data_IF_677627036071
#
_entry.id   IF_677627036071
#
_cell.length_a   1.000
_cell.length_b   1.000
_cell.length_c   1.000
_cell.angle_alpha   90.00
_cell.angle_beta   90.00
_cell.angle_gamma   90.00
#
_symmetry.space_group_name_H-M   'P 1'
#
loop_
_entity.id
_entity.type
_entity.pdbx_description
1 polymer ?
#
# COMPACT_ATOMS: atom_id res chain seq x y z
N UNK A 1 -31.52 -20.90 -22.79
CA UNK A 1 -30.24 -20.81 -22.38
C UNK A 1 -29.62 -19.05 -22.01
N UNK A 2 -29.84 -18.81 -21.02
CA UNK A 2 -29.31 -17.58 -20.52
C UNK A 2 -27.72 -17.36 -20.54
N UNK A 3 -27.46 -16.37 -20.92
CA UNK A 3 -26.15 -15.97 -20.49
C UNK A 3 -25.88 -15.50 -19.24
N UNK A 4 -25.65 -15.96 -18.59
CA UNK A 4 -25.03 -15.64 -16.95
C UNK A 4 -23.79 -14.55 -17.30
N UNK A 5 -24.72 -13.13 -16.91
CA UNK A 5 -23.61 -12.13 -16.93
C UNK A 5 -22.23 -12.41 -15.71
N UNK A 6 -21.22 -12.37 -16.67
CA UNK A 6 -19.83 -12.17 -15.85
C UNK A 6 -20.04 -11.37 -14.53
N UNK A 7 -19.95 -11.43 -13.41
CA UNK A 7 -20.33 -10.31 -12.16
C UNK A 7 -18.76 -9.66 -12.10
N UNK A 8 -18.79 -8.78 -12.32
CA UNK A 8 -17.80 -7.95 -12.01
C UNK A 8 -17.03 -8.54 -10.55
N UNK A 9 -16.66 -9.37 -10.38
CA UNK A 9 -16.25 -9.65 -8.86
C UNK A 9 -14.45 -9.00 -8.23
N UNK A 10 -14.89 -8.12 -7.25
CA UNK A 10 -13.63 -7.50 -6.65
C UNK A 10 -12.83 -8.47 -6.67
N UNK A 11 -11.54 -7.85 -6.97
CA UNK A 11 -10.24 -8.70 -6.14
C UNK A 11 -10.24 -8.45 -5.06
N UNK A 12 -9.98 -9.94 -3.80
CA UNK A 12 -9.46 -9.45 -2.56
C UNK A 12 -7.86 -9.06 -2.83
N UNK A 13 -7.04 -8.93 -3.59
CA UNK A 13 -5.99 -8.22 -3.80
C UNK A 13 -6.33 -7.04 -4.45
N UNK A 14 -5.88 -6.00 -3.09
CA UNK A 14 -5.85 -4.25 -3.52
C UNK A 14 -5.29 -3.77 -4.90
N UNK A 15 -5.83 -3.06 -5.76
CA UNK A 15 -5.19 -2.36 -6.92
C UNK A 15 -5.45 -2.79 -8.31
N UNK A 16 -6.04 -4.11 -8.31
CA UNK A 16 -5.95 -4.98 -9.57
C UNK A 16 -7.59 -4.54 -10.69
N UNK A 17 -7.43 -3.61 -11.41
CA UNK A 17 -8.48 -3.65 -12.29
C UNK A 17 -7.81 -4.39 -13.88
N UNK A 18 -9.25 -5.24 -14.33
CA UNK A 18 -8.12 -5.83 -15.90
C UNK A 18 -8.62 -7.17 -15.64
N UNK A 19 -8.37 -7.83 -17.09
CA UNK A 19 -8.75 -9.49 -17.10
C UNK A 19 -8.37 -10.39 -16.06
N UNK A 20 -9.01 -11.33 -15.34
CA UNK A 20 -8.69 -11.52 -14.28
C UNK A 20 -8.32 -12.82 -14.55
N UNK A 21 -6.58 -13.60 -14.57
CA UNK A 21 -6.13 -14.90 -13.95
C UNK A 21 -6.47 -15.46 -12.90
N UNK A 22 -8.22 -16.00 -12.34
CA UNK A 22 -8.43 -16.73 -11.70
C UNK A 22 -9.72 -17.74 -11.67
N UNK A 23 -9.03 -18.73 -12.48
CA UNK A 23 -9.64 -19.82 -13.00
C UNK A 23 -10.63 -20.76 -12.21
N UNK A 24 -10.19 -20.64 -10.58
CA UNK A 24 -11.08 -21.66 -9.53
C UNK A 24 -12.02 -20.23 -8.67
N UNK A 25 -12.60 -19.17 -9.19
CA UNK A 25 -12.78 -18.22 -8.72
C UNK A 25 -12.90 -17.48 -7.40
N UNK A 26 -11.53 -17.88 -6.65
CA UNK A 26 -11.33 -17.42 -5.09
C UNK A 26 -11.48 -15.86 -5.09
N UNK A 27 -10.75 -15.52 -5.90
CA UNK A 27 -10.80 -13.97 -5.90
C UNK A 27 -9.23 -13.00 -5.85
N UNK A 28 -8.58 -14.50 -6.01
CA UNK A 28 -7.15 -14.26 -6.39
C UNK A 28 -6.26 -14.74 -7.55
N UNK A 29 -5.12 -14.12 -7.75
CA UNK A 29 -4.19 -14.12 -9.09
C UNK A 29 -4.06 -15.61 -9.07
N UNK A 30 -3.82 -16.92 -9.61
CA UNK A 30 -3.55 -17.84 -9.76
C UNK A 30 -2.39 -18.11 -9.46
N UNK A 31 -1.48 -19.19 -8.99
CA UNK A 31 -0.26 -19.56 -8.68
C UNK A 31 0.82 -18.93 -10.18
N UNK A 32 2.22 -18.59 -9.94
CA UNK A 32 2.91 -18.39 -11.30
C UNK A 32 2.22 -16.90 -11.89
N UNK A 33 1.47 -16.38 -11.60
CA UNK A 33 0.86 -14.85 -12.46
C UNK A 33 1.52 -14.21 -11.72
N UNK A 34 1.86 -12.98 -12.10
CA UNK A 34 2.69 -11.92 -12.08
C UNK A 34 1.62 -10.41 -12.34
N UNK A 35 1.10 -10.11 -10.96
CA UNK A 35 0.00 -8.98 -11.50
C UNK A 35 1.34 -7.62 -11.31
N UNK A 36 0.19 -6.46 -11.59
CA UNK A 36 0.45 -4.78 -11.52
C UNK A 36 -0.68 -4.45 -10.80
N UNK A 37 -0.61 -3.35 -10.12
CA UNK A 37 -1.81 -2.33 -9.23
C UNK A 37 -1.12 -1.31 -9.08
N UNK A 38 -2.16 -0.56 -8.40
CA UNK A 38 -2.33 0.70 -8.13
C UNK A 38 -2.94 0.92 -6.74
N UNK A 39 -2.69 1.04 -5.29
CA UNK A 39 -4.04 1.67 -4.50
C UNK A 39 -3.88 2.70 -3.66
N UNK A 40 -4.92 3.13 -3.12
CA UNK A 40 -4.42 4.67 -2.33
C UNK A 40 -4.77 3.93 -0.80
N UNK A 41 -4.87 4.38 0.17
CA UNK A 41 -4.49 4.14 1.44
C UNK A 41 -4.62 5.29 2.80
N UNK A 42 -5.46 5.34 3.16
CA UNK A 42 -5.56 6.76 4.67
C UNK A 42 -5.28 5.82 5.82
N UNK A 43 -4.17 6.11 6.48
CA UNK A 43 -4.18 5.68 7.77
C UNK A 43 -3.82 7.80 8.64
N UNK A 44 -4.70 7.31 9.34
CA UNK A 44 -4.85 8.03 10.25
C UNK A 44 -4.44 7.87 11.87
N UNK A 45 -3.69 8.83 12.87
CA UNK A 45 -3.23 8.26 14.31
C UNK A 45 -3.64 9.62 15.15
N UNK A 46 -3.29 8.74 16.12
CA UNK A 46 -3.20 10.48 17.07
C UNK A 46 -2.18 10.10 18.04
N UNK A 47 -1.60 10.87 18.80
CA UNK A 47 -0.51 10.94 19.90
C UNK A 47 -0.75 9.72 20.95
N UNK A 48 -1.79 9.27 21.14
CA UNK A 48 -2.92 8.33 22.29
C UNK A 48 -2.84 7.20 22.02
N UNK A 49 -2.16 6.53 20.38
CA UNK A 49 -2.68 5.73 19.99
C UNK A 49 -3.33 4.91 19.64
N UNK A 50 -4.55 5.83 18.87
CA UNK A 50 -5.69 5.93 17.80
C UNK A 50 -5.14 5.23 16.69
N UNK A 51 -5.86 4.58 16.17
CA UNK A 51 -5.73 3.94 14.36
C UNK A 51 -6.44 4.43 13.84
N UNK A 52 -6.96 4.80 12.39
CA UNK A 52 -8.09 4.75 11.64
C UNK A 52 -7.24 4.46 10.35
N UNK A 53 -7.37 3.57 9.66
CA UNK A 53 -7.13 3.18 8.20
C UNK A 53 -8.72 2.94 7.34
N UNK A 54 -8.38 3.28 5.93
CA UNK A 54 -9.14 2.72 5.25
C UNK A 54 -8.18 2.99 3.75
N UNK A 55 -9.00 2.28 2.68
CA UNK A 55 -8.44 2.40 1.42
C UNK A 55 -9.41 2.40 0.57
N UNK A 56 -9.26 2.65 -1.12
CA UNK A 56 -9.98 3.06 -1.97
C UNK A 56 -10.90 1.08 -2.19
N UNK A 57 -10.47 0.63 -2.02
CA UNK A 57 -11.47 -1.04 -2.01
C UNK A 57 -12.77 -1.11 -0.99
N UNK A 58 -12.76 0.67 0.05
CA UNK A 58 -13.67 0.38 1.10
C UNK A 58 -13.38 -0.65 2.50
N UNK A 59 -12.01 -0.95 2.48
CA UNK A 59 -11.58 -2.18 3.60
C UNK A 59 -10.90 -0.98 4.68
N UNK A 60 -11.70 -0.67 5.80
CA UNK A 60 -11.42 -0.11 6.96
C UNK A 60 -11.14 -0.86 8.07
N UNK A 61 -9.85 -0.52 9.05
CA UNK A 61 -9.14 -0.74 9.99
C UNK A 61 -8.99 0.41 10.89
N UNK A 62 -7.86 -0.39 12.04
CA UNK A 62 -7.52 0.70 13.05
C UNK A 62 -8.76 0.08 14.44
N UNK A 63 -7.95 1.12 15.21
CA UNK A 63 -8.68 0.67 16.90
C UNK A 63 -9.89 2.09 17.33
N UNK A 64 -10.45 2.43 16.23
CA UNK A 64 -11.10 3.41 16.75
C UNK A 64 -12.15 3.10 14.91
N UNK A 65 -13.43 3.76 14.68
CA UNK A 65 -14.39 3.43 13.95
C UNK A 65 -14.07 4.44 12.92
N UNK A 66 -13.81 5.98 13.20
CA UNK A 66 -14.25 6.71 12.45
C UNK A 66 -12.37 7.81 12.59
N UNK A 67 -12.23 8.57 11.87
CA UNK A 67 -10.91 9.57 12.14
C UNK A 67 -11.57 10.47 13.13
N UNK A 68 -12.67 11.27 13.14
CA UNK A 68 -13.19 11.82 14.44
C UNK A 68 -13.08 11.30 15.71
N UNK A 69 -13.15 10.32 15.36
CA UNK A 69 -12.77 9.63 17.39
C UNK A 69 -11.18 9.85 17.68
N UNK A 70 -10.78 10.09 16.58
CA UNK A 70 -9.01 10.57 17.01
C UNK A 70 -8.93 11.56 18.06
N UNK A 71 -7.97 12.07 18.65
CA UNK A 71 -7.04 13.17 19.19
C UNK A 71 -6.79 14.19 18.16
N UNK A 72 -7.90 15.34 17.56
CA UNK A 72 -7.78 16.21 16.76
C UNK A 72 -6.60 16.97 17.09
N UNK A 73 -6.36 17.05 18.14
CA UNK A 73 -5.20 18.40 18.75
C UNK A 73 -3.70 17.30 18.30
N UNK A 74 -3.44 15.90 18.09
CA UNK A 74 -2.21 15.07 17.73
C UNK A 74 -2.81 14.34 16.17
N UNK A 75 -3.32 14.77 15.92
CA UNK A 75 -3.95 13.62 14.67
C UNK A 75 -2.84 13.94 13.57
N UNK A 76 -2.59 12.64 12.78
CA UNK A 76 -1.85 13.11 11.62
C UNK A 76 -2.37 11.86 10.93
N UNK A 77 -2.36 12.66 9.55
CA UNK A 77 -3.46 11.51 8.09
C UNK A 77 -2.16 11.55 7.22
N UNK A 78 -1.87 10.36 6.75
CA UNK A 78 -0.92 10.07 5.71
C UNK A 78 -1.77 9.09 4.98
N UNK A 79 -1.45 9.65 3.53
CA UNK A 79 -1.77 8.65 2.26
C UNK A 79 -0.93 8.54 1.67
N UNK A 80 -0.90 7.34 1.58
CA UNK A 80 -0.07 6.37 0.77
C UNK A 80 -0.35 5.39 -0.49
N UNK A 81 0.01 6.30 -1.59
CA UNK A 81 0.23 5.83 -2.63
C UNK A 81 0.80 4.85 -2.96
N UNK A 82 0.75 3.19 -2.98
CA UNK A 82 1.25 2.37 -3.19
C UNK A 82 0.91 1.74 -4.84
N UNK A 83 2.03 1.59 -5.50
CA UNK A 83 2.18 0.68 -6.71
C UNK A 83 2.99 -0.95 -6.25
N UNK A 84 2.90 -1.78 -7.17
CA UNK A 84 3.48 -3.15 -6.51
C UNK A 84 3.14 -3.81 -8.36
N UNK A 85 4.22 -4.63 -8.24
CA UNK A 85 4.15 -5.82 -9.40
C UNK A 85 4.46 -7.12 -8.50
N UNK A 86 3.92 -7.91 -8.66
CA UNK A 86 4.40 -9.24 -8.15
C UNK A 86 3.47 -10.77 -8.04
N UNK A 87 3.87 -11.76 -7.71
CA UNK A 87 2.55 -12.58 -7.62
C UNK A 87 2.31 -12.79 -6.36
N UNK A 88 1.04 -13.76 -6.28
CA UNK A 88 -0.10 -13.50 -4.88
C UNK A 88 -0.25 -15.02 -4.85
N UNK A 89 0.71 -15.86 -5.50
CA UNK A 89 0.82 -17.48 -5.52
C UNK A 89 -0.53 -17.88 -4.90
N UNK A 90 -2.15 -17.63 -5.75
CA UNK A 90 -3.26 -17.90 -5.16
C UNK A 90 -4.14 -17.81 -3.95
N UNK A 91 -3.15 -16.18 -3.34
CA UNK A 91 -3.78 -16.00 -2.33
C UNK A 91 -3.73 -14.31 -2.24
N UNK A 92 -4.01 -13.52 -1.09
CA UNK A 92 -4.18 -12.39 -1.11
C UNK A 92 -2.62 -11.46 -0.54
N UNK A 93 -1.67 -11.97 -0.36
CA UNK A 93 -0.51 -11.60 0.29
C UNK A 93 0.61 -11.78 -0.97
N UNK A 94 1.39 -10.77 -0.92
CA UNK A 94 2.26 -10.73 -2.30
C UNK A 94 3.56 -11.45 -1.59
N UNK A 95 3.99 -12.21 -2.18
CA UNK A 95 4.81 -13.60 -2.19
C UNK A 95 6.35 -12.86 -2.97
N UNK A 96 5.57 -12.33 -3.98
CA UNK A 96 7.43 -11.49 -4.61
C UNK A 96 7.24 -10.64 -5.23
N UNK A 97 8.01 -9.85 -5.69
CA UNK A 97 8.15 -8.63 -6.49
C UNK A 97 9.23 -7.34 -5.70
N UNK A 98 8.05 -6.45 -5.63
CA UNK A 98 8.29 -5.42 -5.69
C UNK A 98 7.34 -4.03 -4.96
N UNK A 99 7.39 -3.56 -4.29
CA UNK A 99 5.84 -2.29 -3.86
C UNK A 99 6.56 -1.05 -3.51
N UNK A 100 6.09 -0.08 -3.64
CA UNK A 100 6.66 1.51 -4.12
C UNK A 100 5.58 2.05 -3.06
N UNK A 101 6.35 2.72 -2.34
CA UNK A 101 5.45 3.85 -1.50
C UNK A 101 5.65 5.23 -1.48
N UNK A 102 4.56 5.83 -2.14
CA UNK A 102 4.62 7.38 -1.79
C UNK A 102 4.00 7.54 -1.10
N UNK A 103 4.30 8.38 0.14
CA UNK A 103 3.25 8.93 1.68
C UNK A 103 3.78 10.06 1.80
N UNK A 104 2.36 10.85 1.98
CA UNK A 104 2.28 12.22 2.51
C UNK A 104 1.07 12.69 3.62
N UNK A 105 2.20 12.84 4.59
CA UNK A 105 1.59 13.08 5.65
C UNK A 105 1.21 14.14 6.37
N UNK A 106 0.57 14.61 6.94
CA UNK A 106 -0.32 15.98 7.36
C UNK A 106 -0.91 16.36 8.75
N UNK A 107 -0.73 17.02 9.22
CA UNK A 107 -1.25 17.32 10.50
C UNK A 107 -0.20 17.85 11.48
N UNK A 108 -0.41 16.84 12.95
CA UNK A 108 0.76 16.83 14.24
C UNK A 108 2.35 16.75 13.38
N UNK A 109 2.41 15.44 12.58
CA UNK A 109 3.54 15.11 12.15
C UNK A 109 3.77 15.04 10.57
N UNK A 110 3.44 16.24 10.05
CA UNK A 110 3.70 16.50 8.78
C UNK A 110 5.40 15.71 7.60
N UNK A 111 5.19 15.63 6.89
CA UNK A 111 6.18 14.70 6.02
C UNK A 111 5.81 14.10 4.93
N UNK A 112 7.05 13.47 4.08
CA UNK A 112 7.02 13.29 3.02
C UNK A 112 8.14 12.04 2.66
N UNK A 113 7.54 11.02 1.87
CA UNK A 113 8.26 10.05 2.15
C UNK A 113 7.95 8.79 0.68
N UNK A 114 9.29 8.42 0.52
CA UNK A 114 9.30 7.55 -0.51
C UNK A 114 10.22 6.40 0.05
N UNK A 115 9.47 4.97 -0.58
CA UNK A 115 10.07 3.70 -0.37
C UNK A 115 10.03 2.83 -0.89
N UNK A 116 11.01 2.08 -1.06
CA UNK A 116 10.73 0.40 -2.08
C UNK A 116 11.19 -0.19 -1.41
N UNK A 117 10.18 -1.54 -1.28
CA UNK A 117 10.29 -2.72 -0.89
C UNK A 117 10.82 -3.92 -1.74
N UNK A 118 11.35 -4.47 -1.64
CA UNK A 118 11.85 -5.85 -2.52
C UNK A 118 11.93 -6.98 -2.10
N UNK A 119 11.45 -7.74 -3.11
CA UNK A 119 11.72 -9.35 -2.27
C UNK A 119 13.04 -9.63 -2.73
N UNK A 120 13.49 -10.80 -2.28
CA UNK A 120 14.94 -11.46 -2.87
C UNK A 120 14.92 -11.60 -4.57
N UNK A 121 13.71 -12.16 -4.95
CA UNK A 121 13.92 -12.56 -6.60
C UNK A 121 13.78 -11.07 -7.51
N UNK A 122 13.19 -10.06 -6.57
CA UNK A 122 13.81 -8.49 -7.59
C UNK A 122 15.41 -8.18 -7.62
N UNK A 123 15.35 -7.97 -9.08
CA UNK A 123 16.95 -7.06 -9.14
C UNK A 123 17.42 -6.78 -8.50
N UNK A 124 16.72 -5.81 -7.87
CA UNK A 124 16.87 -4.51 -7.34
C UNK A 124 17.18 -4.98 -5.87
N UNK A 125 16.74 -6.03 -5.61
CA UNK A 125 17.60 -6.70 -4.04
C UNK A 125 19.10 -6.91 -3.92
N UNK A 126 19.52 -6.11 -2.67
CA UNK A 126 20.78 -6.33 -2.87
C UNK A 126 21.56 -7.09 -1.29
N UNK A 127 20.45 -7.40 -0.55
CA UNK A 127 20.55 -8.40 0.59
C UNK A 127 21.59 -7.69 1.74
N UNK A 128 21.36 -5.75 1.42
CA UNK A 128 22.09 -4.85 2.52
C UNK A 128 20.60 -3.65 3.04
N UNK A 129 19.91 -4.07 2.23
CA UNK A 129 18.68 -2.96 2.62
C UNK A 129 17.84 -3.25 4.03
N UNK A 130 17.31 -2.78 4.63
CA UNK A 130 16.73 -2.94 5.89
C UNK A 130 15.33 -4.27 5.58
N UNK A 131 15.88 -5.30 6.76
CA UNK A 131 14.60 -6.23 6.21
C UNK A 131 13.16 -5.62 7.17
N UNK A 132 12.81 -6.37 6.07
CA UNK A 132 10.89 -6.02 6.66
C UNK A 132 10.49 -7.14 7.17
N UNK A 133 9.81 -8.18 6.39
CA UNK A 133 9.51 -10.13 6.68
C UNK A 133 10.10 -10.89 5.80
N UNK A 134 10.50 -12.13 6.32
CA UNK A 134 11.27 -12.95 5.77
C UNK A 134 12.11 -12.45 4.38
N UNK A 135 11.95 -12.71 3.64
CA UNK A 135 13.03 -12.28 2.46
C UNK A 135 12.54 -11.05 1.63
N UNK A 136 12.52 -10.15 2.06
CA UNK A 136 11.88 -8.85 1.72
C UNK A 136 13.09 -7.69 2.12
N UNK A 137 13.19 -6.92 1.88
CA UNK A 137 13.88 -5.84 2.38
C UNK A 137 13.65 -3.96 1.80
N UNK A 138 13.59 -2.92 2.53
CA UNK A 138 13.26 -1.98 2.02
C UNK A 138 14.30 -1.18 2.31
N UNK A 139 14.00 0.11 1.26
CA UNK A 139 15.29 1.04 0.81
C UNK A 139 14.32 2.35 1.21
N UNK A 140 14.99 3.57 1.22
CA UNK A 140 14.54 5.02 1.68
C UNK A 140 15.32 5.63 0.18
N UNK A 141 13.82 5.81 -0.35
CA UNK A 141 14.34 6.70 -2.10
C UNK A 141 14.35 8.32 -1.63
N UNK A 142 13.62 9.12 -0.81
CA UNK A 142 13.01 10.13 -0.21
C UNK A 142 11.97 10.78 1.02
N UNK A 143 12.72 11.20 1.78
CA UNK A 143 12.32 11.77 3.24
C UNK A 143 12.60 13.12 3.04
N UNK A 144 11.66 13.61 3.91
CA UNK A 144 11.19 15.03 4.14
C UNK A 144 12.27 15.40 5.37
N UNK A 145 12.66 15.91 5.46
CA UNK A 145 13.87 16.78 6.56
C UNK A 145 15.64 15.91 6.25
N UNK A 146 15.20 15.38 5.19
CA UNK A 146 16.22 14.65 4.98
C UNK A 146 16.58 14.87 3.49
N UNK A 147 18.21 15.99 3.11
CA UNK A 147 18.62 16.01 1.93
C UNK A 147 18.25 15.99 0.72
N UNK A 148 17.36 14.62 0.52
CA UNK A 148 17.27 14.01 -0.84
C UNK A 148 15.71 14.29 -1.03
N UNK A 149 14.76 14.89 -0.36
CA UNK A 149 13.49 15.85 -1.32
C UNK A 149 13.99 17.73 -1.29
N UNK A 150 13.36 18.14 -2.66
CA UNK A 150 13.31 19.16 -2.90
C UNK A 150 12.36 20.16 -1.66
N UNK A 151 12.36 20.94 -1.16
CA UNK A 151 11.92 21.99 -0.10
C UNK A 151 10.82 22.36 -0.63
N UNK A 152 9.92 21.75 -0.84
CA UNK A 152 8.47 22.86 -1.09
C UNK A 152 8.50 24.58 -0.39
N UNK A 153 9.17 25.51 -1.04
CA UNK A 153 8.81 26.29 -0.79
C UNK A 153 7.21 26.97 -0.77
N UNK A 154 6.69 27.63 0.71
CA UNK A 154 5.62 28.50 -0.14
C UNK A 154 5.73 29.60 -0.93
N UNK A 155 4.55 29.20 -1.81
CA UNK A 155 4.81 30.75 -2.74
C UNK A 155 4.18 32.12 -2.28
N UNK A 156 4.63 32.98 -1.97
CA UNK A 156 4.13 34.54 -1.42
C UNK A 156 2.64 34.87 -2.28
#
# INVERSE_FOLDING_TARGET
MGAASAAEWDSGVPGQSGSRYDADGNGYPDAGRVVTGNYVEVLAYDAQGGTFSSNDFGEVGGTVDSVEDLDQATLTTCTYRVHYRGSFENDRYQDSGWISNNILCKGYEPGAYTYLMVHQSDPRYTGEGTPLWGEWEYHVNAQSGVGNVERHLPED
#
